data_IF_079558171492
#
_entry.id   IF_079558171492
#
_cell.length_a   1.000
_cell.length_b   1.000
_cell.length_c   1.000
_cell.angle_alpha   90.00
_cell.angle_beta   90.00
_cell.angle_gamma   90.00
#
_symmetry.space_group_name_H-M   'P 1'
#
loop_
_entity.id
_entity.type
_entity.pdbx_description
1 polymer ?
#
# COMPACT_ATOMS: atom_id res chain seq x y z
N UNK A 1 -4.73 9.96 6.30
CA UNK A 1 -4.64 10.88 5.19
C UNK A 1 -3.54 11.85 4.75
N UNK A 2 -2.45 11.45 5.74
CA UNK A 2 -1.00 12.50 5.28
C UNK A 2 -0.64 12.52 3.69
N UNK A 3 -0.73 11.19 3.30
CA UNK A 3 0.02 10.73 1.71
C UNK A 3 -0.84 11.55 0.80
N UNK A 4 -2.49 11.68 0.73
CA UNK A 4 -3.12 12.25 0.21
C UNK A 4 -2.34 13.88 -0.36
N UNK A 5 -2.32 14.60 1.03
CA UNK A 5 -1.82 16.03 0.97
C UNK A 5 -0.30 15.67 0.08
N UNK A 6 0.70 15.07 0.34
CA UNK A 6 1.58 14.79 -0.67
C UNK A 6 1.55 14.72 -1.73
N UNK A 7 0.22 13.59 -2.50
CA UNK A 7 0.28 13.71 -3.96
C UNK A 7 -0.40 15.36 -3.90
N UNK A 8 -1.11 15.32 -3.92
CA UNK A 8 -1.59 17.25 -3.75
C UNK A 8 -0.45 18.64 -4.03
N UNK A 9 0.02 18.12 -3.00
CA UNK A 9 1.81 19.01 -2.95
C UNK A 9 2.85 18.57 -2.57
N UNK A 10 3.69 18.01 -4.03
CA UNK A 10 4.73 17.25 -3.65
C UNK A 10 6.10 17.55 -2.57
N UNK A 11 6.09 19.23 -2.48
CA UNK A 11 7.18 19.56 -1.99
C UNK A 11 6.89 19.48 -0.16
N UNK A 12 6.05 18.93 0.40
CA UNK A 12 5.36 18.83 1.69
C UNK A 12 6.45 17.12 1.87
N UNK A 13 6.46 16.37 0.95
CA UNK A 13 7.04 15.11 1.28
C UNK A 13 8.12 15.25 1.86
N UNK A 14 8.67 14.14 3.01
CA UNK A 14 9.86 14.21 4.38
C UNK A 14 11.16 14.01 3.50
N UNK A 15 11.85 15.48 3.84
CA UNK A 15 12.88 15.33 2.88
C UNK A 15 13.89 13.96 2.86
N UNK A 16 13.98 13.52 3.51
CA UNK A 16 14.65 11.81 3.24
C UNK A 16 14.09 10.99 2.25
N UNK A 17 12.73 11.26 1.80
CA UNK A 17 11.89 10.27 1.13
C UNK A 17 11.74 11.54 0.01
N UNK A 18 12.41 12.52 -0.01
CA UNK A 18 11.84 13.45 -1.47
C UNK A 18 12.22 12.90 -2.79
N UNK A 19 13.33 12.35 -2.87
CA UNK A 19 14.17 11.10 -4.25
C UNK A 19 13.09 10.67 -4.82
N UNK A 20 12.97 9.45 -3.76
CA UNK A 20 12.07 8.18 -4.08
C UNK A 20 10.46 8.77 -4.41
N UNK A 21 10.02 9.83 -3.70
CA UNK A 21 9.01 10.11 -3.63
C UNK A 21 8.91 11.05 -5.15
N UNK A 22 9.68 11.74 -5.79
CA UNK A 22 9.77 12.49 -6.93
C UNK A 22 9.38 11.24 -8.10
N UNK A 23 10.59 10.53 -8.11
CA UNK A 23 10.80 9.08 -8.91
C UNK A 23 9.35 8.36 -9.34
N UNK A 24 8.84 8.49 -7.60
CA UNK A 24 7.55 7.62 -7.85
C UNK A 24 6.34 8.58 -9.00
N UNK A 25 5.92 9.45 -8.49
CA UNK A 25 5.43 10.57 -9.20
C UNK A 25 5.93 10.61 -10.82
N UNK A 26 7.23 10.71 -11.36
CA UNK A 26 6.97 10.54 -12.66
C UNK A 26 6.97 9.38 -12.83
N UNK A 27 6.70 8.27 -12.40
CA UNK A 27 6.72 7.21 -12.64
C UNK A 27 4.81 6.82 -13.34
N UNK A 28 4.14 7.53 -12.05
CA UNK A 28 2.94 7.21 -11.77
C UNK A 28 2.16 8.20 -13.09
N UNK A 29 2.81 9.50 -13.57
CA UNK A 29 2.32 10.66 -14.21
C UNK A 29 2.37 10.12 -15.82
N UNK A 30 2.81 8.80 -16.06
CA UNK A 30 2.71 8.36 -17.06
C UNK A 30 1.61 7.28 -17.75
N UNK A 31 0.62 6.95 -16.16
CA UNK A 31 -0.56 6.64 -16.23
C UNK A 31 -2.22 7.24 -15.71
N UNK A 32 -3.26 7.58 -16.08
CA UNK A 32 -4.13 7.73 -15.87
C UNK A 32 -4.78 6.93 -14.49
N UNK A 33 -4.37 7.86 -13.32
CA UNK A 33 -4.50 7.23 -11.86
C UNK A 33 -5.53 8.10 -10.77
N UNK A 34 -6.45 6.86 -10.32
CA UNK A 34 -7.16 7.98 -9.23
C UNK A 34 -6.73 7.59 -8.03
N UNK A 35 -6.39 8.92 -6.96
CA UNK A 35 -5.57 8.05 -5.30
C UNK A 35 -7.02 8.34 -4.54
N UNK A 36 -7.22 7.37 -3.54
CA UNK A 36 -8.09 7.74 -2.79
C UNK A 36 -7.66 7.13 -1.08
N UNK A 37 -7.83 7.84 -0.45
CA UNK A 37 -7.96 6.99 1.02
C UNK A 37 -8.83 6.34 0.92
N UNK A 38 -8.80 4.74 1.14
CA UNK A 38 -9.16 3.57 1.66
C UNK A 38 -8.79 2.95 3.52
N UNK A 39 -9.91 3.59 4.53
CA UNK A 39 -9.83 3.45 5.72
C UNK A 39 -9.94 2.22 6.22
N UNK A 40 -9.64 1.39 6.48
CA UNK A 40 -9.25 0.21 6.89
C UNK A 40 -10.17 -1.33 5.55
N UNK A 41 -10.17 -1.23 4.56
CA UNK A 41 -10.53 -1.99 3.60
C UNK A 41 -9.80 -2.10 2.95
N UNK A 42 -9.57 -2.91 1.99
CA UNK A 42 -8.59 -3.37 1.17
C UNK A 42 -7.60 -3.37 0.92
N UNK A 43 -6.72 -3.16 2.06
CA UNK A 43 -4.92 -2.42 2.02
C UNK A 43 -4.38 -3.67 3.08
N UNK A 44 -5.09 -4.97 3.17
CA UNK A 44 -4.29 -5.64 4.76
C UNK A 44 -3.47 -6.74 3.81
N UNK A 45 -3.50 -7.33 2.40
CA UNK A 45 -3.07 -7.70 1.84
C UNK A 45 -1.40 -7.13 1.45
N UNK A 46 -1.68 -6.12 0.95
CA UNK A 46 -0.49 -5.18 0.85
C UNK A 46 0.68 -4.83 2.08
N UNK A 47 -0.46 -4.07 2.98
CA UNK A 47 -0.03 -4.51 4.88
C UNK A 47 0.80 -5.68 5.17
N UNK A 48 0.21 -6.71 4.74
CA UNK A 48 0.91 -8.10 5.48
C UNK A 48 2.29 -8.06 4.51
N UNK A 49 1.94 -7.96 3.18
CA UNK A 49 3.33 -8.14 2.35
C UNK A 49 4.94 -7.21 2.64
N UNK A 50 4.47 -5.90 3.21
CA UNK A 50 5.26 -5.23 3.93
C UNK A 50 5.45 -5.39 5.09
N UNK A 51 4.86 -5.75 5.55
CA UNK A 51 5.25 -6.63 7.64
C UNK A 51 6.35 -7.80 7.04
N UNK A 52 5.85 -9.09 6.14
CA UNK A 52 6.69 -9.81 5.65
C UNK A 52 8.36 -9.35 5.00
N UNK A 53 8.28 -8.34 4.14
CA UNK A 53 9.61 -7.78 3.73
C UNK A 53 9.92 -7.13 4.78
N UNK A 54 9.95 -6.42 5.60
CA UNK A 54 10.67 -5.68 6.51
C UNK A 54 11.37 -6.76 7.61
N UNK A 55 10.67 -8.00 7.81
CA UNK A 55 11.70 -9.17 8.37
C UNK A 55 12.67 -9.94 6.96
N UNK A 56 12.38 -10.14 5.96
CA UNK A 56 12.60 -10.93 5.46
C UNK A 56 13.69 -10.07 4.18
N UNK A 57 15.23 -10.50 4.52
CA UNK A 57 16.44 -10.20 3.31
C UNK A 57 16.00 -10.62 2.30
N UNK A 58 15.75 -9.90 1.24
CA UNK A 58 15.62 -10.59 -0.62
C UNK A 58 14.50 -10.21 -1.36
N UNK A 59 14.56 -10.76 -2.60
CA UNK A 59 13.27 -10.55 -3.07
C UNK A 59 12.91 -11.83 -3.86
N UNK A 60 11.81 -12.62 -3.32
CA UNK A 60 10.65 -13.25 -3.11
C UNK A 60 9.87 -13.32 -4.32
N UNK A 61 9.89 -14.40 -4.72
CA UNK A 61 8.75 -14.29 -6.53
C UNK A 61 8.09 -15.45 -6.14
N UNK A 62 6.71 -15.23 -5.73
CA UNK A 62 5.74 -16.44 -6.01
C UNK A 62 4.66 -17.18 -7.04
N UNK A 63 4.72 -18.26 -7.37
CA UNK A 63 3.55 -18.48 -8.37
C UNK A 63 2.58 -18.80 -7.82
N UNK A 64 2.18 -19.08 -6.52
CA UNK A 64 0.94 -18.88 -6.14
C UNK A 64 0.97 -18.26 -4.75
N UNK A 65 -0.71 -17.84 -4.00
CA UNK A 65 -0.44 -17.16 -2.97
C UNK A 65 0.07 -17.91 -1.66
N UNK A 66 0.68 -16.92 -1.25
CA UNK A 66 1.42 -17.34 -0.12
C UNK A 66 0.50 -17.24 1.39
N UNK A 67 0.76 -18.64 1.69
CA UNK A 67 -0.72 -18.89 2.92
C UNK A 67 -0.88 -18.22 3.96
N UNK A 68 0.12 -17.24 4.21
CA UNK A 68 -0.11 -15.89 5.33
C UNK A 68 -1.32 -14.55 5.12
N UNK A 69 -1.54 -14.48 3.82
CA UNK A 69 -1.94 -14.00 2.57
C UNK A 69 -3.36 -14.45 2.22
N UNK A 70 -3.56 -15.83 2.62
CA UNK A 70 -5.28 -16.22 2.28
C UNK A 70 -6.62 -15.55 3.27
N UNK A 71 -5.99 -15.40 4.41
CA UNK A 71 -7.27 -14.78 5.47
C UNK A 71 -7.59 -12.99 5.06
N UNK A 72 -6.50 -12.90 4.92
CA UNK A 72 -6.22 -11.37 4.37
C UNK A 72 -7.01 -11.30 2.92
N UNK A 73 -6.65 -11.99 1.76
CA UNK A 73 -7.16 -12.00 0.69
C UNK A 73 -8.57 -12.03 0.25
N UNK A 74 -9.04 -13.15 1.16
CA UNK A 74 -10.88 -13.27 1.17
C UNK A 74 -11.10 -11.87 2.24
N UNK A 75 -10.86 -11.47 2.84
CA UNK A 75 -11.36 -10.57 3.44
C UNK A 75 -11.28 -9.49 2.49
N UNK A 76 -10.08 -8.67 2.41
CA UNK A 76 -10.07 -7.83 0.94
C UNK A 76 -11.42 -7.86 -0.58
N UNK A 77 -11.06 -8.97 -0.65
CA UNK A 77 -12.07 -9.69 -1.90
C UNK A 77 -13.83 -9.25 -1.05
N UNK A 78 -13.73 -9.60 -0.23
CA UNK A 78 -15.66 -9.28 0.29
C UNK A 78 -15.85 -8.16 0.51
N UNK A 79 -14.80 -7.08 0.51
CA UNK A 79 -15.64 -5.90 0.98
C UNK A 79 -15.41 -5.26 2.38
N UNK A 80 -15.39 -6.41 2.64
CA UNK A 80 -15.38 -6.29 4.19
C UNK A 80 -15.16 -5.09 5.45
N UNK A 81 -15.52 -4.47 6.16
CA UNK A 81 -14.73 -3.09 7.04
C UNK A 81 -14.12 -4.36 8.45
N UNK A 82 -12.98 -3.61 8.43
CA UNK A 82 -12.79 -4.21 9.91
C UNK A 82 -13.16 -3.09 11.25
N UNK A 83 -14.26 -2.89 11.29
CA UNK A 83 -14.91 -2.42 12.66
C UNK A 83 -14.17 -2.76 14.13
N UNK A 84 -13.73 -2.13 14.67
CA UNK A 84 -12.90 -2.57 16.23
C UNK A 84 -14.74 -2.50 16.97
N UNK A 85 -15.41 -2.42 16.84
CA UNK A 85 -16.67 -2.61 17.65
C UNK A 85 -17.38 -4.20 17.10
N UNK A 86 -16.41 -5.24 17.98
CA UNK A 86 -17.25 -6.28 18.13
C UNK A 86 -17.33 -6.29 19.75
#
# INVERSE_FOLDING_TARGET
MLALQYFKKPGLAPWRLRVKWMNSLASISQFQVHISHVFREGNQVADKLAKHDAVTSGSVWWDSIPQFLFSSLGHDFSGRTTYRFA
#
